data_IF_641543692703
#
_entry.id   IF_641543692703
#
_cell.length_a   1.000
_cell.length_b   1.000
_cell.length_c   1.000
_cell.angle_alpha   90.00
_cell.angle_beta   90.00
_cell.angle_gamma   90.00
#
_symmetry.space_group_name_H-M   'P 1'
#
loop_
_entity.id
_entity.type
_entity.pdbx_description
1 polymer ?
#
# COMPACT_ATOMS: atom_id res chain seq x y z
N UNK A 1 -25.14 -2.41 15.01
CA UNK A 1 -23.91 -3.01 14.46
C UNK A 1 -22.67 -2.50 15.40
N UNK A 2 -21.66 -3.30 15.48
CA UNK A 2 -20.52 -2.85 16.16
C UNK A 2 -19.94 -2.26 15.35
N UNK A 3 -19.17 -1.35 16.25
CA UNK A 3 -18.14 0.35 15.12
C UNK A 3 -17.00 -0.59 14.93
N UNK A 4 -16.81 -0.40 13.80
CA UNK A 4 -15.22 -0.90 13.91
C UNK A 4 -14.11 0.07 13.77
N UNK A 5 -12.91 -0.24 14.94
CA UNK A 5 -12.25 0.04 14.86
C UNK A 5 -11.23 0.13 14.03
N UNK A 6 -10.94 1.24 13.15
CA UNK A 6 -9.53 1.51 11.93
C UNK A 6 -8.92 2.54 12.70
N UNK A 7 -7.61 2.29 11.42
CA UNK A 7 -6.35 2.53 11.91
C UNK A 7 -5.87 3.23 10.11
N UNK A 8 -5.44 4.00 10.23
CA UNK A 8 -4.43 4.42 9.02
C UNK A 8 -2.92 4.24 8.97
N UNK A 9 -2.70 3.66 7.98
CA UNK A 9 -1.31 3.49 8.03
C UNK A 9 0.53 3.86 6.96
N UNK A 10 1.06 4.90 7.31
CA UNK A 10 1.65 5.43 5.95
C UNK A 10 3.40 5.19 6.63
N UNK A 11 4.06 5.37 5.52
CA UNK A 11 5.08 6.04 5.67
C UNK A 11 5.93 7.12 4.53
N UNK A 12 7.10 7.68 5.57
CA UNK A 12 7.90 8.57 5.16
C UNK A 12 9.27 8.93 5.92
N UNK A 13 10.10 9.26 5.24
CA UNK A 13 11.01 9.50 5.70
C UNK A 13 10.98 11.59 5.29
N UNK A 14 12.30 12.45 6.31
CA UNK A 14 11.66 13.71 6.30
C UNK A 14 12.05 14.20 3.95
N UNK A 15 12.58 13.56 3.66
CA UNK A 15 12.83 13.52 1.82
C UNK A 15 11.66 13.54 1.65
N UNK A 16 10.83 12.94 1.68
CA UNK A 16 9.71 12.32 1.12
C UNK A 16 8.44 12.95 1.74
N UNK A 17 9.03 13.73 3.23
CA UNK A 17 8.13 14.59 3.50
C UNK A 17 7.87 15.80 3.02
N UNK A 18 9.02 16.63 2.79
CA UNK A 18 9.45 17.49 2.11
C UNK A 18 8.63 17.83 0.47
N UNK A 19 8.83 16.97 0.38
CA UNK A 19 8.36 16.64 -1.07
C UNK A 19 7.09 16.46 -1.43
N UNK A 20 6.46 15.65 -0.52
CA UNK A 20 5.16 15.39 -0.84
C UNK A 20 4.03 14.99 0.61
N UNK A 21 4.73 14.46 1.27
CA UNK A 21 3.64 13.71 2.17
C UNK A 21 3.05 14.89 3.87
N UNK A 22 4.06 15.88 3.13
CA UNK A 22 3.50 17.41 4.02
C UNK A 22 1.55 17.76 3.53
N UNK A 23 1.84 17.31 2.34
CA UNK A 23 0.36 17.42 1.79
C UNK A 23 -0.75 16.12 2.38
N UNK A 24 -0.21 15.24 2.88
CA UNK A 24 -1.09 13.93 3.12
C UNK A 24 -1.18 14.50 4.43
N UNK A 25 -1.09 15.53 5.61
CA UNK A 25 -0.73 15.40 7.15
C UNK A 25 -2.19 16.68 6.98
N UNK A 26 -1.35 17.92 5.83
CA UNK A 26 -2.17 18.68 5.61
C UNK A 26 -3.51 18.70 5.23
N UNK A 27 -3.86 17.65 4.61
CA UNK A 27 -5.44 17.55 3.73
C UNK A 27 -6.20 16.54 5.01
N UNK A 28 -5.40 15.53 5.94
CA UNK A 28 -6.10 14.28 6.13
C UNK A 28 -7.07 15.19 6.96
N UNK A 29 -8.45 14.33 6.75
CA UNK A 29 -9.92 15.13 7.13
C UNK A 29 -10.57 13.27 7.90
N UNK A 30 -9.89 12.10 7.60
CA UNK A 30 -10.83 11.29 7.71
C UNK A 30 -10.75 11.01 9.74
N UNK A 31 -11.79 10.30 10.28
CA UNK A 31 -11.65 10.40 11.40
C UNK A 31 -10.88 8.99 12.29
N UNK A 32 -9.88 8.42 11.72
CA UNK A 32 -9.37 7.58 11.75
C UNK A 32 -8.20 7.71 12.69
N UNK A 33 -7.46 7.18 13.39
CA UNK A 33 -6.08 7.18 14.12
C UNK A 33 -5.04 7.19 12.57
N UNK A 34 -3.95 8.03 12.45
CA UNK A 34 -2.54 7.92 11.74
C UNK A 34 -1.42 7.19 12.34
N UNK A 35 -1.02 6.22 11.62
CA UNK A 35 -0.03 6.13 12.29
C UNK A 35 1.18 5.86 11.53
N UNK A 36 2.39 6.50 11.27
CA UNK A 36 3.43 7.23 10.57
C UNK A 36 4.31 6.30 10.96
N UNK A 37 5.16 4.96 10.08
CA UNK A 37 6.36 4.72 10.08
C UNK A 37 7.24 5.76 9.91
N UNK A 38 8.01 6.25 10.81
CA UNK A 38 9.30 7.56 10.12
C UNK A 38 10.59 6.19 9.78
N UNK A 39 10.79 6.40 8.41
CA UNK A 39 11.96 5.53 7.84
C UNK A 39 13.03 5.58 8.04
N UNK A 40 13.49 7.14 8.53
CA UNK A 40 14.87 7.71 9.17
C UNK A 40 14.75 7.70 10.57
N UNK A 41 13.90 7.76 11.84
CA UNK A 41 13.71 7.72 12.89
C UNK A 41 13.62 5.82 13.59
N UNK A 42 12.56 5.12 12.47
CA UNK A 42 11.85 4.28 13.61
C UNK A 42 12.01 2.80 12.64
N UNK A 43 13.47 2.69 11.90
CA UNK A 43 13.70 1.76 11.36
C UNK A 43 13.86 0.30 12.46
N UNK A 44 12.67 -0.48 11.68
CA UNK A 44 12.64 -2.10 11.71
C UNK A 44 13.57 -2.88 11.97
N UNK A 45 13.56 -3.73 13.45
CA UNK A 45 14.96 -4.36 13.01
C UNK A 45 15.17 -5.26 11.82
N UNK A 46 14.25 -5.73 11.81
CA UNK A 46 13.62 -6.60 10.39
C UNK A 46 14.18 -5.74 8.78
N UNK A 47 13.58 -4.97 8.86
CA UNK A 47 13.54 -4.15 7.78
C UNK A 47 15.33 -3.40 7.79
N UNK A 48 16.47 -3.54 9.02
CA UNK A 48 17.81 -2.55 9.17
C UNK A 48 18.13 -4.02 8.50
N UNK A 49 17.99 -5.14 8.85
CA UNK A 49 18.56 -6.25 8.42
C UNK A 49 18.17 -6.64 6.60
N UNK A 50 17.42 -6.32 6.15
CA UNK A 50 17.34 -6.67 4.57
C UNK A 50 17.97 -5.65 4.27
N UNK A 51 17.98 -4.27 4.64
CA UNK A 51 18.41 -3.18 3.93
C UNK A 51 20.18 -3.52 3.68
N UNK A 52 20.71 -3.89 4.81
CA UNK A 52 21.75 -3.73 5.43
C UNK A 52 22.60 -5.53 4.55
N UNK A 53 22.01 -6.53 4.35
CA UNK A 53 22.15 -7.29 3.06
C UNK A 53 22.07 -6.81 1.90
N UNK A 54 20.69 -5.81 1.60
CA UNK A 54 20.71 -5.66 0.27
C UNK A 54 21.16 -4.56 -0.18
N UNK A 55 21.46 -3.68 0.50
CA UNK A 55 22.28 -2.28 -0.29
C UNK A 55 22.79 -1.90 -1.25
N UNK A 56 23.36 -3.17 -1.85
CA UNK A 56 24.52 -3.19 -2.73
C UNK A 56 23.95 -3.56 -3.90
N UNK A 57 22.54 -4.19 -3.79
CA UNK A 57 21.90 -4.38 -5.08
C UNK A 57 21.59 -3.60 -6.15
N UNK A 58 21.79 -3.94 -7.26
CA UNK A 58 21.51 -2.65 -8.39
C UNK A 58 20.60 -3.36 -8.89
N UNK A 59 19.26 -2.56 -9.71
CA UNK A 59 18.57 -2.68 -10.41
C UNK A 59 18.69 -3.26 -11.75
N UNK A 60 18.29 -4.42 -12.24
CA UNK A 60 18.73 -5.17 -13.51
C UNK A 60 19.11 -3.87 -14.57
N UNK A 61 19.39 -4.52 -15.25
CA UNK A 61 20.60 -2.93 -16.65
C UNK A 61 19.14 -2.54 -17.41
N UNK A 62 18.89 -3.74 -18.29
CA UNK A 62 17.30 -3.54 -19.08
C UNK A 62 16.34 -2.90 -18.16
N UNK A 63 16.44 -2.63 -16.98
CA UNK A 63 14.76 -1.77 -16.73
C UNK A 63 15.51 -0.50 -16.95
N UNK A 64 16.65 -0.33 -16.01
CA UNK A 64 17.40 0.75 -16.26
C UNK A 64 17.67 1.59 -17.69
N UNK A 65 17.65 1.07 -18.34
CA UNK A 65 17.98 1.49 -19.67
C UNK A 65 16.52 2.08 -20.25
N UNK A 66 15.31 1.13 -19.39
CA UNK A 66 14.15 1.70 -20.31
C UNK A 66 13.72 2.89 -19.05
N UNK A 67 14.26 3.13 -17.76
CA UNK A 67 13.47 4.00 -17.58
C UNK A 67 13.00 3.94 -16.12
N UNK A 68 12.75 2.21 -16.11
CA UNK A 68 12.02 1.28 -15.31
C UNK A 68 12.73 0.23 -13.95
N UNK A 69 13.63 1.14 -13.78
CA UNK A 69 14.52 0.85 -12.69
C UNK A 69 14.11 0.47 -11.24
N UNK A 70 12.88 0.97 -11.03
CA UNK A 70 12.25 0.73 -9.99
C UNK A 70 11.52 -0.30 -9.64
N UNK A 71 11.36 -1.11 -10.88
CA UNK A 71 10.36 -2.50 -11.02
C UNK A 71 11.63 -3.21 -10.03
N UNK A 72 12.73 -3.43 -9.85
CA UNK A 72 13.54 -3.58 -9.51
C UNK A 72 14.20 -3.79 -8.15
N UNK A 73 13.96 -2.52 -8.31
CA UNK A 73 14.32 -1.64 -6.56
C UNK A 73 13.60 -2.15 -5.37
N UNK A 74 13.63 -4.02 -4.84
CA UNK A 74 13.57 -3.89 -3.60
C UNK A 74 13.49 -3.12 -2.29
N UNK A 75 15.01 -2.84 -2.38
CA UNK A 75 15.32 -2.35 -0.99
C UNK A 75 14.39 -0.85 -0.77
N UNK A 76 14.50 -0.34 -1.92
CA UNK A 76 13.60 1.13 -2.04
C UNK A 76 11.99 0.91 -1.62
N UNK A 77 11.65 0.04 -1.69
CA UNK A 77 10.00 -0.53 -1.54
C UNK A 77 9.75 -1.47 -0.46
N UNK A 78 10.69 -2.03 0.64
CA UNK A 78 10.88 -2.49 1.63
C UNK A 78 10.51 -1.90 3.02
N UNK A 79 10.61 -0.64 2.89
CA UNK A 79 10.27 0.45 4.18
C UNK A 79 8.98 0.42 4.44
N UNK A 80 7.91 0.45 3.15
CA UNK A 80 6.42 0.07 2.97
C UNK A 80 6.22 -1.17 3.79
N UNK A 81 6.47 -2.27 2.98
CA UNK A 81 6.59 -3.81 3.69
C UNK A 81 6.50 -3.91 4.31
N UNK A 82 7.82 -3.82 5.63
CA UNK A 82 7.81 -3.92 6.87
C UNK A 82 7.10 -3.14 7.18
N UNK A 83 6.71 -1.65 7.47
CA UNK A 83 6.07 -1.02 7.97
C UNK A 83 4.71 -1.36 8.33
N UNK A 84 3.64 -2.12 6.55
CA UNK A 84 2.16 -2.55 6.71
C UNK A 84 2.48 -3.81 7.35
N UNK A 85 3.27 -4.83 7.22
CA UNK A 85 3.20 -6.43 7.90
C UNK A 85 3.33 -5.89 9.58
N UNK A 86 4.26 -5.00 9.81
CA UNK A 86 4.46 -4.92 11.23
C UNK A 86 3.26 -4.38 12.01
N UNK A 87 2.60 -3.53 11.09
CA UNK A 87 1.18 -2.92 11.75
C UNK A 87 0.43 -3.81 11.93
N UNK A 88 0.07 -4.91 10.72
CA UNK A 88 -1.03 -5.61 10.61
C UNK A 88 -0.69 -6.98 11.69
N UNK A 89 0.59 -6.98 12.35
CA UNK A 89 0.41 -7.56 13.39
C UNK A 89 0.42 -7.30 14.70
N UNK A 90 0.48 -6.42 14.63
CA UNK A 90 0.82 -5.67 16.34
C UNK A 90 -0.30 -4.56 16.35
N UNK A 91 -1.25 -3.95 15.86
CA UNK A 91 -2.05 -2.68 16.31
C UNK A 91 -3.52 -3.83 16.53
N UNK A 92 -3.86 -3.24 17.08
CA UNK A 92 -5.01 -3.65 18.15
C UNK A 92 -6.24 -2.65 17.04
N UNK A 93 -6.88 -3.21 16.23
CA UNK A 93 -8.40 -2.74 15.29
C UNK A 93 -8.86 -3.85 14.25
N UNK A 94 -10.04 -3.55 14.28
CA UNK A 94 -10.66 -4.20 13.30
C UNK A 94 -10.13 -4.04 11.61
N UNK A 95 -9.84 -3.15 11.36
CA UNK A 95 -9.52 -2.87 10.12
C UNK A 95 -7.72 -1.79 9.86
N UNK A 96 -7.28 -1.84 9.44
CA UNK A 96 -5.92 -1.25 8.57
C UNK A 96 -6.15 -0.32 7.00
N UNK A 97 -6.41 0.92 6.96
CA UNK A 97 -5.76 1.20 5.70
C UNK A 97 -4.70 1.39 5.50
N UNK A 98 -3.63 0.96 4.81
CA UNK A 98 -2.41 0.99 4.36
C UNK A 98 -2.23 1.57 3.15
N UNK A 99 -1.69 3.07 3.02
CA UNK A 99 -1.65 4.01 1.83
C UNK A 99 -0.45 4.36 1.90
N UNK A 100 -0.18 4.80 0.26
CA UNK A 100 1.00 5.47 0.03
C UNK A 100 0.87 7.39 0.58
N UNK A 101 2.26 7.92 1.61
CA UNK A 101 2.35 9.00 1.79
C UNK A 101 1.94 10.14 0.49
N UNK A 102 1.73 10.23 -0.29
CA UNK A 102 1.82 11.00 -1.53
C UNK A 102 0.01 11.03 -2.12
N UNK A 103 -0.74 11.04 -0.89
CA UNK A 103 -2.17 11.54 -0.84
C UNK A 103 -2.80 12.85 -0.67
N UNK A 104 -3.49 12.84 -1.40
CA UNK A 104 -4.28 14.21 -1.08
C UNK A 104 -6.04 13.88 -0.89
N UNK A 105 -5.95 14.38 0.66
CA UNK A 105 -7.79 14.14 0.81
C UNK A 105 -8.35 15.09 0.65
N UNK A 106 -10.12 14.84 -0.24
CA UNK A 106 -10.80 15.72 -0.66
C UNK A 106 -11.83 15.86 0.32
N UNK A 107 -12.30 14.78 0.70
CA UNK A 107 -13.87 14.48 1.44
C UNK A 107 -13.94 13.92 2.55
N UNK A 108 -14.08 14.13 4.03
CA UNK A 108 -14.15 13.83 4.95
C UNK A 108 -15.25 11.85 4.35
N UNK A 109 -15.08 11.16 5.34
CA UNK A 109 -15.36 9.43 5.46
C UNK A 109 -15.56 9.04 6.75
N UNK A 110 -16.43 8.53 7.03
CA UNK A 110 -16.66 7.86 8.88
C UNK A 110 -16.92 5.92 8.15
N UNK A 111 -16.99 5.55 9.44
CA UNK A 111 -17.17 4.17 9.28
C UNK A 111 -17.89 3.67 8.26
N UNK A 112 -19.05 4.17 8.28
CA UNK A 112 -20.40 3.66 7.71
C UNK A 112 -19.88 4.01 6.28
N UNK A 113 -19.06 4.92 5.60
CA UNK A 113 -18.57 4.86 4.31
C UNK A 113 -17.72 3.32 4.15
N UNK A 114 -16.29 2.96 5.05
CA UNK A 114 -15.80 2.40 4.92
C UNK A 114 -16.07 1.01 4.80
N UNK A 115 -17.74 0.39 5.54
CA UNK A 115 -18.80 -0.65 5.79
C UNK A 115 -19.19 -0.31 4.52
N UNK A 116 -19.57 0.19 3.76
CA UNK A 116 -20.31 0.65 2.64
C UNK A 116 -19.47 0.29 1.21
N UNK A 117 -18.30 0.40 1.18
CA UNK A 117 -17.78 0.76 -0.14
C UNK A 117 -16.40 -0.20 0.23
N UNK A 118 -15.91 -0.80 0.95
CA UNK A 118 -14.28 -0.89 1.44
C UNK A 118 -14.17 -2.41 2.00
N UNK A 119 -14.92 -1.84 3.25
CA UNK A 119 -15.03 -3.54 4.30
C UNK A 119 -15.89 -4.27 3.86
N UNK A 120 -15.59 -5.98 3.83
CA UNK A 120 -16.11 -6.87 3.59
C UNK A 120 -16.18 -8.27 4.87
N UNK A 121 -17.16 -8.47 5.47
CA UNK A 121 -16.76 -10.06 6.61
C UNK A 121 -15.81 -10.97 6.06
N UNK A 122 -16.45 -11.13 4.84
CA UNK A 122 -15.89 -12.40 4.37
C UNK A 122 -14.80 -12.15 3.62
N UNK A 123 -14.20 -11.21 3.30
CA UNK A 123 -12.53 -10.63 2.41
C UNK A 123 -11.75 -10.81 3.64
N UNK A 124 -10.72 -10.96 3.28
CA UNK A 124 -8.91 -10.96 4.33
C UNK A 124 -9.05 -9.38 3.48
N UNK A 125 -9.34 -8.74 2.37
CA UNK A 125 -8.61 -7.77 1.93
C UNK A 125 -9.64 -6.71 1.11
N UNK A 126 -9.34 -5.47 0.95
CA UNK A 126 -9.75 -4.72 -0.43
C UNK A 126 -8.65 -4.19 -1.10
N UNK A 127 -8.65 -4.18 -2.22
CA UNK A 127 -7.43 -3.68 -3.32
C UNK A 127 -8.08 -3.15 -4.55
N UNK A 128 -7.13 -2.20 -4.84
CA UNK A 128 -7.60 -1.75 -6.18
C UNK A 128 -7.03 -2.57 -7.47
N UNK A 129 -7.21 -3.74 -8.12
CA UNK A 129 -7.37 -4.31 -9.03
C UNK A 129 -7.14 -3.44 -10.47
N UNK A 130 -5.79 -4.10 -11.46
CA UNK A 130 -5.65 -3.25 -12.36
C UNK A 130 -6.03 -4.35 -14.10
N UNK A 131 -7.17 -5.23 -13.72
CA UNK A 131 -7.03 -6.52 -14.78
C UNK A 131 -5.82 -7.54 -14.78
N UNK A 132 -4.81 -7.66 -15.89
CA UNK A 132 -4.32 -8.19 -16.64
C UNK A 132 -2.93 -7.62 -15.57
N UNK A 133 -2.24 -6.43 -14.95
CA UNK A 133 -1.78 -5.71 -14.24
C UNK A 133 -1.72 -6.23 -12.87
N UNK A 134 -0.78 -6.59 -12.35
CA UNK A 134 -0.60 -6.19 -10.69
C UNK A 134 -1.33 -4.75 -10.23
N UNK A 135 -2.21 -5.35 -9.10
CA UNK A 135 -2.52 -4.37 -8.45
C UNK A 135 -1.73 -3.03 -7.80
N UNK A 136 -3.11 -2.24 -7.62
CA UNK A 136 -2.37 -0.80 -7.01
C UNK A 136 -2.26 -0.68 -5.94
N UNK A 137 -0.92 -0.21 -5.05
CA UNK A 137 -0.60 -0.41 -3.83
C UNK A 137 -1.06 0.62 -2.35
N UNK A 138 -0.86 1.45 -3.72
CA UNK A 138 -1.02 2.91 -3.02
C UNK A 138 -2.30 3.25 -2.09
N UNK A 139 -3.49 2.00 -2.58
CA UNK A 139 -4.16 1.62 -1.07
C UNK A 139 -4.60 0.32 -0.96
N UNK A 140 -4.50 -0.72 0.21
CA UNK A 140 -4.67 -1.00 0.59
C UNK A 140 -5.14 -1.47 1.75
N UNK A 141 -6.65 -2.12 2.46
CA UNK A 141 -7.53 -2.55 3.29
C UNK A 141 -7.18 -3.86 3.41
N UNK A 142 -6.82 -3.72 4.91
CA UNK A 142 -6.47 -4.95 5.56
C UNK A 142 -8.13 -5.27 6.65
N UNK A 143 -9.17 -6.38 6.35
CA UNK A 143 -9.92 -6.81 7.70
C UNK A 143 -9.17 -7.44 8.71
N UNK A 144 -8.77 -7.21 9.62
CA UNK A 144 -7.84 -7.83 11.06
C UNK A 144 -8.41 -8.91 11.28
N UNK A 145 -9.79 -9.36 11.43
CA UNK A 145 -10.59 -10.10 12.22
C UNK A 145 -10.52 -11.33 11.33
N UNK A 146 -9.89 -11.12 10.30
CA UNK A 146 -10.23 -12.07 8.73
C UNK A 146 -9.02 -13.24 8.83
N UNK A 147 -9.12 -14.74 9.20
CA UNK A 147 -8.44 -15.67 9.61
C UNK A 147 -7.15 -15.56 8.87
N UNK A 148 -6.67 -15.07 7.54
CA UNK A 148 -5.87 -15.21 6.76
C UNK A 148 -5.16 -14.07 7.04
N UNK A 149 -5.22 -12.86 7.20
CA UNK A 149 -4.35 -11.85 7.10
C UNK A 149 -2.85 -11.78 7.81
N UNK A 150 -3.57 -12.18 8.63
CA UNK A 150 -2.04 -12.33 9.97
C UNK A 150 -1.00 -13.17 8.96
N UNK A 151 -1.52 -14.59 8.26
CA UNK A 151 -0.96 -15.40 7.71
C UNK A 151 -0.28 -14.65 6.25
N UNK A 152 -1.24 -13.70 5.96
CA UNK A 152 -0.76 -12.93 5.15
C UNK A 152 0.33 -11.95 5.09
N UNK A 153 0.37 -11.27 6.04
CA UNK A 153 1.29 -10.17 6.34
C UNK A 153 2.58 -11.03 6.54
N UNK A 154 2.50 -12.15 7.02
CA UNK A 154 3.69 -12.95 7.74
C UNK A 154 4.52 -13.53 6.42
N UNK A 155 3.30 -14.20 5.00
CA UNK A 155 4.41 -14.66 3.87
C UNK A 155 4.86 -13.38 3.06
N UNK A 156 3.58 -12.46 2.99
CA UNK A 156 4.88 -10.68 2.82
C UNK A 156 5.89 -10.34 3.45
N UNK A 157 5.60 -10.11 4.28
CA UNK A 157 7.62 -10.33 5.55
C UNK A 157 8.32 -11.56 5.10
N UNK A 158 7.86 -12.70 4.75
CA UNK A 158 9.07 -13.85 4.30
C UNK A 158 9.90 -13.83 3.06
N UNK A 159 8.63 -12.88 2.03
CA UNK A 159 9.48 -13.10 0.92
C UNK A 159 10.82 -12.24 0.78
N UNK A 160 10.76 -10.59 1.77
CA UNK A 160 11.52 -9.80 1.85
C UNK A 160 12.83 -10.50 2.91
N UNK A 161 12.50 -11.54 4.10
CA UNK A 161 13.15 -11.82 5.03
C UNK A 161 14.23 -12.80 4.22
N UNK A 162 13.74 -13.56 3.17
CA UNK A 162 14.77 -14.67 2.35
C UNK A 162 15.31 -14.56 1.56
N UNK A 163 15.15 -12.95 1.24
CA UNK A 163 15.35 -12.93 0.16
C UNK A 163 14.81 -13.26 -1.54
N UNK A 164 13.78 -13.96 -1.31
CA UNK A 164 13.02 -14.42 -2.28
C UNK A 164 12.19 -13.71 -3.19
N UNK A 165 12.18 -12.47 -2.74
CA UNK A 165 11.60 -11.61 -4.17
C UNK A 165 12.53 -10.92 -5.48
N UNK A 166 13.83 -11.81 -4.97
CA UNK A 166 14.54 -11.56 -6.16
C UNK A 166 15.02 -12.82 -6.80
N UNK A 167 13.52 -13.45 -6.95
CA UNK A 167 13.71 -15.10 -7.96
C UNK A 167 12.06 -14.39 -8.47
N UNK A 168 11.47 -13.12 -8.27
CA UNK A 168 10.49 -12.36 -9.07
C UNK A 168 10.64 -11.89 -10.25
N UNK A 169 10.40 -11.98 -11.54
CA UNK A 169 10.53 -10.91 -12.30
C UNK A 169 10.47 -9.29 -12.22
N UNK A 170 9.72 -9.00 -11.20
CA UNK A 170 9.60 -7.77 -10.33
C UNK A 170 9.57 -7.46 -8.94
N UNK A 171 10.33 -6.51 -8.08
CA UNK A 171 10.65 -6.42 -6.68
C UNK A 171 9.98 -5.59 -6.31
N UNK A 172 9.35 -4.45 -6.94
CA UNK A 172 8.55 -3.62 -6.35
C UNK A 172 7.08 -3.85 -5.36
N UNK A 173 6.87 -3.15 -4.50
CA UNK A 173 5.70 -3.93 -3.38
C UNK A 173 4.23 -4.19 -4.66
N UNK A 174 4.00 -3.15 -5.17
CA UNK A 174 2.45 -3.91 -5.73
C UNK A 174 2.80 -5.48 -6.67
N UNK A 175 3.79 -5.28 -7.09
CA UNK A 175 4.06 -6.90 -7.64
C UNK A 175 4.21 -7.52 -7.02
N UNK A 176 4.97 -7.57 -5.81
CA UNK A 176 4.81 -8.73 -4.34
C UNK A 176 3.48 -8.73 -3.74
N UNK A 177 3.00 -7.75 -3.45
CA UNK A 177 1.39 -8.03 -3.09
C UNK A 177 0.68 -8.49 -4.21
N UNK A 178 0.70 -8.66 -4.71
CA UNK A 178 -0.13 -9.33 -6.06
C UNK A 178 0.24 -10.34 -5.63
N UNK A 179 1.12 -10.80 -6.32
CA UNK A 179 2.16 -11.90 -5.89
C UNK A 179 1.44 -13.38 -4.86
N UNK A 180 1.49 -12.41 -3.77
CA UNK A 180 1.30 -13.68 -2.39
C UNK A 180 -0.40 -13.04 -2.41
N UNK A 181 -0.92 -12.03 -2.59
CA UNK A 181 -2.94 -12.30 -2.99
C UNK A 181 -3.14 -13.63 -3.55
N UNK A 182 -2.47 -13.33 -5.12
CA UNK A 182 -2.85 -15.00 -5.91
C UNK A 182 -2.55 -15.76 -5.08
N UNK A 183 -1.21 -16.43 -4.57
CA UNK A 183 -1.27 -17.61 -3.50
C UNK A 183 -2.57 -17.77 -2.47
N UNK A 184 -2.82 -16.54 -1.97
CA UNK A 184 -3.73 -16.99 -1.34
C UNK A 184 -5.27 -17.40 -1.72
N UNK A 185 -5.51 -16.72 -2.93
CA UNK A 185 -6.86 -16.80 -3.50
C UNK A 185 -6.76 -17.83 -4.38
N UNK A 186 -6.09 -18.64 -4.48
CA UNK A 186 -5.72 -20.62 -5.07
C UNK A 186 -6.08 -21.19 -3.66
N UNK A 187 -5.78 -20.82 -2.54
CA UNK A 187 -6.51 -21.40 -1.43
C UNK A 187 -7.39 -21.35 -1.26
N UNK A 188 -8.64 -20.39 -1.84
CA UNK A 188 -9.86 -20.20 -1.30
C UNK A 188 -9.92 -19.19 -0.89
N UNK A 189 -9.02 -18.21 -0.11
CA UNK A 189 -9.04 -16.71 0.16
C UNK A 189 -10.09 -15.86 -0.40
N UNK A 190 -10.99 -15.12 -0.28
CA UNK A 190 -11.99 -13.99 -0.99
C UNK A 190 -10.89 -12.78 -0.46
N UNK A 191 -11.20 -11.90 -1.89
CA UNK A 191 -10.59 -10.53 -1.55
C UNK A 191 -11.91 -9.86 -2.32
N UNK A 192 -11.85 -8.28 -2.26
CA UNK A 192 -12.59 -7.31 -2.19
C UNK A 192 -12.17 -6.50 -3.51
N UNK A 193 -11.95 -6.92 -4.83
CA UNK A 193 -11.68 -5.59 -5.88
C UNK A 193 -12.36 -4.50 -5.72
N UNK A 194 -12.04 -3.26 -5.47
CA UNK A 194 -12.36 -1.88 -5.48
C UNK A 194 -11.67 -1.03 -7.09
N UNK A 195 -10.92 -2.11 -7.78
CA UNK A 195 -10.80 -1.24 -8.99
C UNK A 195 -11.55 -1.33 -9.92
N UNK A 196 -11.70 -0.78 -11.11
CA UNK A 196 -12.28 -1.14 -12.27
C UNK A 196 -11.64 -2.05 -13.45
N UNK A 197 -10.66 -2.74 -12.96
CA UNK A 197 -9.95 -3.96 -13.53
C UNK A 197 -9.23 -3.22 -15.21
N UNK A 198 -8.77 -1.79 -15.10
CA UNK A 198 -7.97 -1.18 -16.09
C UNK A 198 -7.02 -0.95 -15.88
N UNK A 199 -5.92 -0.52 -16.68
CA UNK A 199 -4.68 -0.31 -16.46
C UNK A 199 -4.47 1.65 -16.49
N UNK A 200 -3.67 1.98 -15.79
CA UNK A 200 -2.68 2.98 -15.45
C UNK A 200 -3.45 3.56 -13.78
N UNK A 201 -4.09 5.08 -13.86
CA UNK A 201 -4.68 5.31 -12.45
C UNK A 201 -5.58 4.64 -12.44
N UNK A 202 -5.92 3.58 -11.89
CA UNK A 202 -6.87 3.08 -11.00
C UNK A 202 -7.81 3.77 -10.18
N UNK A 203 -6.63 4.34 -8.88
CA UNK A 203 -7.25 4.77 -7.85
C UNK A 203 -8.37 5.79 -7.87
N UNK A 204 -7.79 6.99 -9.19
CA UNK A 204 -8.19 7.89 -8.90
C UNK A 204 -9.70 7.86 -9.81
N UNK A 205 -9.85 6.31 -10.81
CA UNK A 205 -11.34 6.37 -10.75
C UNK A 205 -12.29 5.11 -10.14
N UNK A 206 -11.57 5.00 -9.47
CA UNK A 206 -12.40 4.34 -8.24
C UNK A 206 -13.61 4.97 -7.52
N UNK A 207 -14.35 4.07 -6.50
CA UNK A 207 -14.86 4.98 -5.74
C UNK A 207 -14.06 5.81 -4.34
N UNK A 208 -12.52 5.57 -4.44
CA UNK A 208 -12.17 6.30 -3.72
C UNK A 208 -11.10 7.47 -4.34
N UNK A 209 -11.28 7.23 -5.21
CA UNK A 209 -11.23 9.00 -6.59
C UNK A 209 -11.97 9.91 -6.10
N UNK A 210 -13.21 9.95 -5.48
CA UNK A 210 -14.32 10.75 -4.79
C UNK A 210 -13.86 11.26 -3.58
N UNK A 211 -12.86 10.77 -2.79
CA UNK A 211 -12.69 11.23 -1.58
C UNK A 211 -11.13 11.69 -0.95
N UNK A 212 -10.46 11.02 -2.34
CA UNK A 212 -9.05 11.44 -1.65
C UNK A 212 -8.50 11.08 -3.31
N UNK A 213 -7.35 11.42 -3.54
CA UNK A 213 -6.24 11.13 -4.72
C UNK A 213 -5.24 10.82 -4.11
N UNK A 214 -4.56 10.03 -4.91
CA UNK A 214 -3.08 9.57 -4.72
C UNK A 214 -2.42 9.90 -5.90
N UNK A 215 -1.17 11.17 -5.60
CA UNK A 215 -1.03 12.10 -6.80
C UNK A 215 0.57 11.41 -7.66
N UNK A 216 0.35 10.54 -8.13
CA UNK A 216 1.27 9.87 -9.37
C UNK A 216 2.36 10.64 -9.63
N UNK A 217 3.90 10.62 -9.79
CA UNK A 217 4.62 10.98 -10.68
C UNK A 217 5.12 12.53 -10.59
N UNK A 218 6.10 12.53 -10.93
CA UNK A 218 6.62 13.95 -10.90
C UNK A 218 5.95 15.07 -10.91
N UNK A 219 5.36 14.90 -12.82
CA UNK A 219 4.51 15.94 -13.32
C UNK A 219 3.68 16.48 -12.18
N UNK A 220 2.57 15.14 -11.24
CA UNK A 220 1.58 15.45 -11.03
C UNK A 220 2.12 16.06 -9.38
N UNK A 221 2.92 15.81 -8.51
CA UNK A 221 3.57 15.94 -7.60
C UNK A 221 2.88 17.42 -7.24
N UNK A 222 2.73 18.25 -7.95
CA UNK A 222 2.33 20.15 -7.82
C UNK A 222 0.80 19.81 -8.07
N UNK A 223 -0.10 18.76 -8.45
CA UNK A 223 -1.56 19.18 -8.81
C UNK A 223 -1.71 18.77 -6.96
N UNK A 224 -3.17 19.24 -6.74
CA UNK A 224 -3.90 18.70 -5.57
C UNK A 224 -5.16 17.49 -6.23
N UNK A 225 -5.34 17.27 -7.45
CA UNK A 225 -6.24 16.42 -7.63
C UNK A 225 -5.91 15.90 -9.37
N UNK A 226 -5.54 14.47 -9.14
CA UNK A 226 -5.65 14.27 -10.90
C UNK A 226 -6.52 14.07 -11.38
N UNK A 227 -6.37 14.76 -13.31
CA UNK A 227 -7.16 14.89 -14.22
C UNK A 227 -8.48 13.51 -14.14
N UNK A 228 -7.56 12.41 -13.81
CA UNK A 228 -8.85 10.70 -14.14
C UNK A 228 -9.93 10.89 -12.64
N UNK A 229 -9.41 11.52 -11.62
CA UNK A 229 -10.34 11.65 -10.75
C UNK A 229 -11.54 12.22 -11.07
N UNK A 230 -12.95 10.84 -10.64
CA UNK A 230 -13.83 11.15 -10.10
C UNK A 230 -14.38 12.37 -9.55
N UNK A 231 -15.06 13.86 -9.68
CA UNK A 231 -15.84 14.63 -9.20
C UNK A 231 -17.41 14.17 -8.49
#
# INVERSE_FOLDING_TARGET
MATLNIKVITTWNNNLFEAYAHRFQKTYNWPFEVIVYNEDESILPDLKEFVDRNKHRQPISDFKEKGLDFLTDGVRFSYKVYAFTHAIATQEADGLICMDADSVFHKPIDEEWIKNHIHRDDCMMSYLGRGDHYSECGFLYFNLNHADTLAYANRMKSMYDTDAIYNLEEQHDSYVWDYVRKEFERRGTKNHNIGDGKPGHVQARSILGSVYDHIKGPKRKKLMRSPEARV
#
